data_IF_636150123480
#
_entry.id   IF_636150123480
#
_cell.length_a   1.000
_cell.length_b   1.000
_cell.length_c   1.000
_cell.angle_alpha   90.00
_cell.angle_beta   90.00
_cell.angle_gamma   90.00
#
_symmetry.space_group_name_H-M   'P 1'
#
loop_
_entity.id
_entity.type
_entity.pdbx_description
1 polymer ?
#
# COMPACT_ATOMS: atom_id res chain seq x y z
N UNK A 1 -6.14 -13.26 -9.91
CA UNK A 1 -5.10 -12.86 -8.90
C UNK A 1 -4.55 -11.30 -9.76
N UNK A 2 -4.13 -10.84 -9.59
CA UNK A 2 -3.34 -9.46 -10.21
C UNK A 2 -2.18 -10.17 -10.91
N UNK A 3 -1.68 -9.92 -12.14
CA UNK A 3 -0.27 -10.19 -12.70
C UNK A 3 -0.67 -9.04 -13.73
N UNK A 4 0.64 -9.21 -14.09
CA UNK A 4 0.76 -8.32 -15.37
C UNK A 4 0.81 -6.48 -14.94
N UNK A 5 1.05 -6.61 -13.84
CA UNK A 5 1.00 -4.86 -13.41
C UNK A 5 2.59 -4.76 -13.21
N UNK A 6 2.90 -3.17 -13.58
CA UNK A 6 3.95 -3.05 -14.14
C UNK A 6 4.43 -1.55 -12.95
N UNK A 7 3.37 -1.60 -11.75
CA UNK A 7 4.18 -0.33 -10.58
C UNK A 7 4.00 -1.68 -9.75
N UNK A 8 2.90 -2.33 -9.42
CA UNK A 8 2.80 -2.80 -7.99
C UNK A 8 2.68 -4.50 -8.27
N UNK A 9 3.81 -4.89 -7.26
CA UNK A 9 3.18 -6.59 -6.96
C UNK A 9 2.02 -6.99 -6.30
N UNK A 10 1.50 -7.73 -6.05
CA UNK A 10 0.22 -7.73 -5.36
C UNK A 10 0.18 -9.34 -4.59
N UNK A 11 0.49 -9.45 -3.49
CA UNK A 11 0.34 -10.41 -3.03
C UNK A 11 -0.85 -10.70 -1.70
N UNK A 12 -1.18 -12.23 -1.60
CA UNK A 12 -2.23 -12.57 -0.64
C UNK A 12 -1.63 -13.20 0.33
N UNK A 13 -1.98 -12.62 1.93
CA UNK A 13 -1.17 -13.47 2.39
C UNK A 13 -2.89 -13.62 3.64
N UNK A 14 -3.27 -14.97 3.57
CA UNK A 14 -4.77 -15.17 4.22
C UNK A 14 -5.53 -14.00 3.91
N UNK A 15 -6.38 -13.34 5.01
CA UNK A 15 -6.74 -11.45 4.26
C UNK A 15 -6.54 -10.63 4.20
N UNK A 16 -5.00 -10.83 3.89
CA UNK A 16 -4.44 -9.35 4.23
C UNK A 16 -3.88 -9.30 2.76
N UNK A 17 -4.23 -8.43 2.00
CA UNK A 17 -3.18 -8.15 0.60
C UNK A 17 -2.26 -7.23 0.45
N UNK A 18 -0.91 -7.74 0.17
CA UNK A 18 0.20 -7.16 0.55
C UNK A 18 0.29 -6.78 -1.05
N UNK A 19 0.34 -5.00 -0.73
CA UNK A 19 0.80 -4.14 -2.04
C UNK A 19 2.52 -3.67 -2.28
N UNK A 20 3.46 -4.05 -3.21
CA UNK A 20 4.84 -3.44 -3.27
C UNK A 20 4.67 -2.59 -4.40
N UNK A 21 4.98 -1.80 -4.38
CA UNK A 21 5.12 -0.55 -5.24
C UNK A 21 6.88 -0.62 -5.60
N UNK A 22 7.12 -1.29 -6.75
CA UNK A 22 8.50 -0.57 -7.32
C UNK A 22 8.66 1.13 -8.09
N UNK A 23 10.11 0.77 -8.10
CA UNK A 23 10.56 1.97 -9.15
C UNK A 23 11.11 3.49 -8.23
N UNK A 24 11.49 4.43 -9.13
CA UNK A 24 12.11 5.88 -8.69
C UNK A 24 10.87 6.47 -8.24
N UNK A 25 9.74 6.31 -8.64
CA UNK A 25 8.55 7.30 -8.42
C UNK A 25 8.19 8.33 -9.68
N UNK A 26 9.41 8.47 -10.45
CA UNK A 26 9.71 9.14 -11.96
C UNK A 26 9.31 8.34 -13.06
N UNK A 27 9.86 7.83 -13.18
CA UNK A 27 9.29 6.50 -14.13
C UNK A 27 7.20 6.05 -14.28
N UNK A 28 6.74 6.79 -13.86
CA UNK A 28 5.29 6.04 -14.08
C UNK A 28 4.74 6.99 -14.70
N UNK A 29 3.89 5.99 -15.77
CA UNK A 29 3.17 6.48 -15.90
C UNK A 29 1.64 6.97 -15.14
N UNK A 30 1.38 8.18 -15.65
CA UNK A 30 0.27 8.71 -14.82
C UNK A 30 -1.54 7.80 -14.83
N UNK A 31 -1.53 6.91 -16.23
CA UNK A 31 -2.61 6.34 -16.52
C UNK A 31 -2.18 4.66 -15.89
N UNK A 32 -1.07 4.37 -16.15
CA UNK A 32 -0.54 2.98 -15.58
C UNK A 32 -0.97 2.83 -14.03
N UNK A 33 -0.51 4.20 -13.36
CA UNK A 33 -0.58 4.03 -11.61
C UNK A 33 -2.28 4.23 -11.69
N UNK A 34 -3.03 5.00 -12.30
CA UNK A 34 -4.61 5.25 -12.15
C UNK A 34 -5.47 3.61 -12.61
N UNK A 35 -4.64 3.16 -13.89
CA UNK A 35 -5.27 1.36 -13.82
C UNK A 35 -5.06 0.66 -13.04
N UNK A 36 -3.55 0.25 -12.40
CA UNK A 36 -3.50 -0.53 -11.37
C UNK A 36 -4.28 -0.01 -10.11
N UNK A 37 -4.37 0.80 -9.92
CA UNK A 37 -4.98 1.76 -8.38
C UNK A 37 -6.57 0.96 -8.23
N UNK A 38 -7.03 1.14 -9.25
CA UNK A 38 -8.30 0.54 -9.17
C UNK A 38 -8.46 -1.10 -9.76
N UNK A 39 -7.41 -1.38 -10.25
CA UNK A 39 -7.59 -2.89 -10.03
C UNK A 39 -7.22 -3.28 -9.31
N UNK A 40 -6.70 -3.10 -8.23
CA UNK A 40 -6.10 -3.35 -6.84
C UNK A 40 -7.91 -3.07 -5.66
N UNK A 41 -8.20 -1.81 -6.14
CA UNK A 41 -9.19 -1.15 -5.35
C UNK A 41 -10.49 -2.46 -5.48
N UNK A 42 -10.51 -3.11 -6.72
CA UNK A 42 -11.51 -4.28 -7.59
C UNK A 42 -11.33 -5.02 -6.40
N UNK A 43 -9.93 -5.54 -6.00
CA UNK A 43 -9.99 -6.84 -5.52
C UNK A 43 -9.77 -6.80 -4.43
N UNK A 44 -9.70 -5.63 -3.74
CA UNK A 44 -9.84 -5.22 -2.08
C UNK A 44 -11.29 -5.36 -2.04
N UNK A 45 -11.96 -5.49 -3.07
CA UNK A 45 -13.58 -5.63 -2.43
C UNK A 45 -14.33 -7.12 -2.53
N UNK A 46 -13.70 -8.08 -3.03
CA UNK A 46 -13.69 -9.71 -3.18
C UNK A 46 -13.61 -10.01 -1.93
N UNK A 47 -15.08 -10.88 -1.50
CA UNK A 47 -14.60 -11.97 -0.49
C UNK A 47 -13.47 -12.19 -0.26
N UNK A 48 -12.76 -12.11 1.34
CA UNK A 48 -11.60 -12.87 1.76
C UNK A 48 -10.54 -11.91 0.99
N UNK A 49 -11.03 -11.08 1.02
CA UNK A 49 -9.63 -9.54 1.26
C UNK A 49 -10.16 -8.32 2.18
N UNK A 50 -9.38 -9.00 3.37
CA UNK A 50 -9.97 -7.75 4.57
C UNK A 50 -9.06 -6.15 4.56
N UNK A 51 -7.62 -6.83 4.56
CA UNK A 51 -6.67 -5.94 5.11
C UNK A 51 -5.91 -5.83 4.19
N UNK A 52 -4.98 -4.38 4.41
CA UNK A 52 -3.91 -4.14 3.21
C UNK A 52 -3.03 -3.68 4.01
N UNK A 53 -1.88 -4.31 3.43
CA UNK A 53 -0.44 -3.67 3.74
C UNK A 53 0.30 -3.38 2.74
N UNK A 54 1.27 -1.74 2.32
CA UNK A 54 2.06 -1.08 1.98
C UNK A 54 3.37 -1.16 1.73
N UNK A 55 4.00 -2.41 1.34
CA UNK A 55 5.31 -2.69 1.63
C UNK A 55 6.33 -1.61 0.39
N UNK A 56 6.71 -1.08 1.16
CA UNK A 56 7.93 0.10 0.55
C UNK A 56 9.55 0.10 0.09
N UNK A 57 10.05 -0.77 0.50
CA UNK A 57 11.20 -1.87 0.51
C UNK A 57 11.72 -1.57 -1.07
N UNK A 58 10.41 -1.31 -1.55
CA UNK A 58 11.45 -1.41 -3.23
C UNK A 58 11.15 0.02 -4.19
N UNK A 59 10.98 0.95 -2.95
CA UNK A 59 10.41 2.28 -3.65
C UNK A 59 11.77 3.34 -2.72
N UNK A 60 12.01 4.06 -3.83
CA UNK A 60 13.19 4.98 -2.71
C UNK A 60 12.55 6.66 -3.03
N UNK A 61 11.75 6.73 -3.55
CA UNK A 61 10.89 8.26 -3.31
C UNK A 61 9.72 8.02 -4.48
N UNK A 62 8.65 8.41 -3.92
CA UNK A 62 7.01 8.99 -4.43
C UNK A 62 6.89 10.42 -4.65
N UNK A 63 6.20 10.86 -5.08
CA UNK A 63 5.28 12.45 -5.58
C UNK A 63 3.97 12.30 -4.91
N UNK A 64 3.31 13.44 -4.88
CA UNK A 64 2.19 13.52 -4.27
C UNK A 64 1.11 12.80 -4.84
N UNK A 65 1.02 12.55 -6.38
CA UNK A 65 0.35 12.26 -6.91
C UNK A 65 0.06 10.35 -6.30
N UNK A 66 1.15 9.75 -6.35
CA UNK A 66 1.34 8.36 -6.06
C UNK A 66 0.89 8.51 -4.60
N UNK A 67 1.44 9.08 -3.40
CA UNK A 67 0.77 8.94 -2.21
C UNK A 67 -0.64 9.12 -2.11
N UNK A 68 -1.52 9.97 -3.04
CA UNK A 68 -2.93 9.79 -3.14
C UNK A 68 -3.15 8.43 -3.49
N UNK A 69 -2.63 8.14 -4.67
CA UNK A 69 -2.81 6.63 -4.74
C UNK A 69 -3.48 5.52 -3.76
N UNK A 70 -2.35 6.01 -3.01
CA UNK A 70 -2.02 4.77 -2.07
C UNK A 70 -2.66 5.26 -0.89
N UNK A 71 -3.57 6.52 -0.46
CA UNK A 71 -4.08 7.02 0.20
C UNK A 71 -5.45 6.41 0.39
N UNK A 72 -5.96 6.23 -1.44
CA UNK A 72 -7.19 6.02 -1.83
C UNK A 72 -7.27 4.40 -1.44
N UNK A 73 -6.62 3.39 -1.26
CA UNK A 73 -6.62 2.06 -1.28
C UNK A 73 -6.90 2.06 0.10
N UNK A 74 -5.73 2.92 1.08
CA UNK A 74 -5.70 2.91 2.43
C UNK A 74 -6.95 3.08 3.24
N UNK A 75 -7.47 4.12 2.27
CA UNK A 75 -8.84 4.80 2.69
C UNK A 75 -9.64 3.69 2.77
N UNK A 76 -9.93 3.06 1.81
CA UNK A 76 -10.59 2.18 1.09
C UNK A 76 -11.22 0.57 2.49
N UNK A 77 -10.35 0.44 2.79
CA UNK A 77 -9.45 -0.66 3.40
C UNK A 77 -10.19 0.04 4.94
N UNK A 78 -10.08 1.17 5.36
CA UNK A 78 -10.05 1.28 7.10
C UNK A 78 -11.84 1.73 7.01
N UNK A 79 -12.30 2.35 6.14
CA UNK A 79 -13.66 2.76 5.72
C UNK A 79 -14.41 1.31 5.81
N UNK A 80 -13.97 0.73 5.65
CA UNK A 80 -14.52 -1.03 5.68
C UNK A 80 -14.29 -1.58 7.49
N UNK A 81 -13.95 -0.72 8.11
CA UNK A 81 -13.31 -1.28 9.00
C UNK A 81 -12.47 -1.87 9.41
N UNK A 82 -11.52 -2.29 8.16
CA UNK A 82 -10.90 -3.18 8.80
C UNK A 82 -9.03 -2.80 8.76
N UNK A 83 -8.24 -3.12 8.59
CA UNK A 83 -6.30 -2.86 9.05
C UNK A 83 -6.10 -2.24 7.62
N UNK A 84 -5.62 -1.43 7.41
CA UNK A 84 -4.87 -1.18 6.69
C UNK A 84 -2.87 -0.43 7.07
N UNK A 85 -1.81 -0.46 6.69
CA UNK A 85 -0.63 0.22 7.14
C UNK A 85 0.25 0.40 6.28
N UNK A 86 1.24 0.90 6.64
CA UNK A 86 2.75 0.43 5.99
C UNK A 86 3.99 0.06 6.50
N UNK A 87 4.98 -0.95 5.25
CA UNK A 87 5.86 -0.94 6.07
C UNK A 87 7.05 -0.92 5.64
N UNK A 88 8.66 -1.40 6.19
CA UNK A 88 9.99 -1.03 4.79
C UNK A 88 10.50 0.19 4.61
N UNK A 89 9.43 1.42 4.76
CA UNK A 89 9.92 2.36 4.55
C UNK A 89 11.41 3.17 4.91
N UNK A 90 12.04 3.21 3.55
CA UNK A 90 13.60 3.94 3.95
C UNK A 90 13.20 5.54 4.91
N UNK A 91 14.56 5.60 5.71
CA UNK A 91 14.28 6.98 5.89
C UNK A 91 14.27 8.33 5.05
N UNK A 92 14.12 8.32 3.97
CA UNK A 92 13.30 9.84 3.30
C UNK A 92 12.05 9.15 2.85
N UNK A 93 11.50 8.34 2.83
CA UNK A 93 10.27 7.96 2.40
C UNK A 93 9.71 7.87 3.61
N UNK A 94 9.99 7.39 5.33
CA UNK A 94 9.52 7.90 6.32
C UNK A 94 9.34 9.21 6.85
N UNK A 95 10.55 10.25 6.30
CA UNK A 95 10.05 11.89 6.62
C UNK A 95 8.90 12.04 5.71
N UNK A 96 8.96 11.72 4.53
CA UNK A 96 7.74 12.28 3.85
C UNK A 96 6.34 11.86 4.62
N UNK A 97 6.24 10.86 4.41
CA UNK A 97 4.47 10.40 5.23
C UNK A 97 4.66 10.55 6.80
N UNK A 98 5.77 11.15 7.16
CA UNK A 98 6.04 11.80 8.98
C UNK A 98 4.99 13.12 8.46
N UNK A 99 5.83 14.27 7.51
CA UNK A 99 5.19 15.20 6.97
C UNK A 99 3.91 15.73 6.67
N UNK A 100 3.55 14.45 6.04
CA UNK A 100 1.92 14.19 5.82
C UNK A 100 1.00 13.59 7.04
N UNK A 101 1.43 13.28 8.36
CA UNK A 101 0.78 13.13 9.51
C UNK A 101 0.05 11.89 9.05
N UNK A 102 0.40 10.93 7.56
CA UNK A 102 -0.51 9.50 7.79
C UNK A 102 -0.33 8.59 8.81
N UNK A 103 0.61 8.60 9.37
CA UNK A 103 0.54 7.42 11.36
C UNK A 103 0.16 8.11 11.76
N UNK A 104 -0.64 8.65 11.29
CA UNK A 104 -1.63 9.35 12.96
C UNK A 104 -3.19 8.69 12.24
N UNK A 105 -3.12 7.90 10.97
CA UNK A 105 -4.23 7.20 10.35
C UNK A 105 -3.58 6.06 10.33
N UNK A 106 -2.40 5.55 9.70
CA UNK A 106 -1.71 4.41 9.46
C UNK A 106 -0.85 4.12 10.03
N UNK A 107 -0.50 3.19 10.43
CA UNK A 107 0.75 3.00 11.38
C UNK A 107 1.96 2.35 10.52
N UNK A 108 3.34 2.44 10.47
CA UNK A 108 4.44 2.09 10.09
C UNK A 108 4.58 0.94 10.64
N UNK A 109 5.61 -0.05 9.96
CA UNK A 109 6.17 -1.31 10.83
C UNK A 109 7.04 -1.56 10.26
N UNK A 110 8.51 -1.48 10.84
CA UNK A 110 9.81 -1.96 10.18
C UNK A 110 9.75 -2.69 9.45
N UNK A 111 9.30 -3.81 9.39
CA UNK A 111 9.34 -5.08 8.69
C UNK A 111 8.20 -5.28 7.77
N UNK A 112 7.99 -6.44 6.87
CA UNK A 112 6.26 -6.71 6.25
C UNK A 112 6.26 -8.03 7.26
N UNK A 113 6.62 -8.92 7.81
CA UNK A 113 6.14 -9.54 8.82
C UNK A 113 5.55 -9.13 10.13
N UNK A 114 6.23 -8.00 11.06
CA UNK A 114 5.48 -7.13 11.75
C UNK A 114 3.97 -6.36 11.23
N UNK A 115 4.26 -5.99 9.85
CA UNK A 115 2.87 -5.37 9.51
C UNK A 115 1.46 -6.78 9.12
N UNK A 116 2.37 -7.70 8.80
CA UNK A 116 0.88 -8.84 8.04
C UNK A 116 0.23 -9.66 9.85
N UNK A 117 1.57 -9.77 10.59
CA UNK A 117 0.62 -9.62 11.77
C UNK A 117 0.00 -9.30 12.52
N UNK A 118 0.33 -7.62 12.59
CA UNK A 118 -0.85 -6.14 12.97
C UNK A 118 -2.09 -6.74 12.16
N UNK A 119 -1.93 -6.62 11.03
CA UNK A 119 -2.90 -6.45 10.67
C UNK A 119 -3.90 -7.80 10.58
N UNK A 120 -2.99 -9.06 10.69
CA UNK A 120 -4.05 -10.15 11.21
C UNK A 120 -4.58 -10.52 12.53
N UNK A 121 -3.94 -9.74 13.25
CA UNK A 121 -4.46 -10.00 14.90
C UNK A 121 -5.98 -8.72 14.73
N UNK A 122 -6.74 -9.65 15.66
CA UNK A 122 -7.73 -9.75 16.17
C UNK A 122 -8.10 -8.52 17.53
#
# INVERSE_FOLDING_TARGET
>A
MLTHLKIFVVEQISETIVITPGGDGNGFRYNDLHSETNAIRGHLMKPGSKHLVVDLSKMDYFGSEFIGALVSMLREVKNRGNKACFCSANAQMLGVLQNMSLFKLWPHYVTRDEAVAAAGAE
#
